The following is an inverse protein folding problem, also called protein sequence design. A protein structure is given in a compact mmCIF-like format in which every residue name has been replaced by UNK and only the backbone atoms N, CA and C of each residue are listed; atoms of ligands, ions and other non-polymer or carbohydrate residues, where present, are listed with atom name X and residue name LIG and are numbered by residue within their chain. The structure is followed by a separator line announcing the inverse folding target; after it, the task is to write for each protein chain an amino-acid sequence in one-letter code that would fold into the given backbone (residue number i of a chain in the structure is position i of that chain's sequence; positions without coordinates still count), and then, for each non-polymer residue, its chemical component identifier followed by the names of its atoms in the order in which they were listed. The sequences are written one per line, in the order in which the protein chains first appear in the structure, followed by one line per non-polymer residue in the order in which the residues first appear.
data_IF_727803262153
#
_entry.id   IF_727803262153
#
_cell.length_a   1.000
_cell.length_b   1.000
_cell.length_c   1.000
_cell.angle_alpha   90.00
_cell.angle_beta   90.00
_cell.angle_gamma   90.00
#
_symmetry.space_group_name_H-M   'P 1'
#
loop_
_entity.id
_entity.type
_entity.pdbx_description
1 polymer ?
#
# COMPACT_ATOMS: atom_id res chain seq x y z
N UNK A 1 -16.63 -20.73 -7.46
CA UNK A 1 -16.27 -21.55 -6.53
C UNK A 1 -16.07 -20.81 -4.97
N UNK A 2 -15.58 -19.59 -5.13
CA UNK A 2 -15.64 -18.76 -3.85
C UNK A 2 -16.30 -17.53 -3.98
N UNK A 3 -17.27 -17.37 -4.42
CA UNK A 3 -17.92 -16.29 -4.64
C UNK A 3 -18.54 -15.70 -3.25
N UNK A 4 -19.63 -16.43 -2.60
CA UNK A 4 -19.92 -16.10 -0.88
C UNK A 4 -18.76 -15.30 0.02
N UNK A 5 -17.66 -16.49 0.16
CA UNK A 5 -16.42 -15.92 0.92
C UNK A 5 -15.51 -14.78 0.27
N UNK A 6 -15.64 -14.60 -0.93
CA UNK A 6 -15.31 -13.18 -1.67
C UNK A 6 -16.10 -11.80 -1.20
N UNK A 7 -16.95 -12.28 -1.36
CA UNK A 7 -18.28 -11.34 -0.71
C UNK A 7 -18.02 -11.05 1.06
N UNK A 8 -18.08 -11.96 1.58
CA UNK A 8 -17.64 -11.68 3.33
C UNK A 8 -16.11 -11.48 3.18
N UNK A 9 -15.41 -11.38 2.89
CA UNK A 9 -14.34 -11.28 3.22
C UNK A 9 -13.88 -9.91 2.78
N UNK A 10 -14.39 -9.23 1.44
CA UNK A 10 -14.91 -7.88 0.91
C UNK A 10 -15.07 -7.22 1.85
N UNK A 11 -16.62 -7.15 2.40
CA UNK A 11 -17.54 -6.76 3.82
C UNK A 11 -16.66 -6.33 4.72
N UNK A 12 -16.04 -7.61 5.03
CA UNK A 12 -14.65 -7.54 6.41
C UNK A 12 -13.80 -6.06 6.27
N UNK A 13 -12.70 -6.47 5.44
CA UNK A 13 -12.28 -5.88 4.83
C UNK A 13 -12.67 -4.22 4.04
N UNK A 14 -13.72 -4.01 3.95
CA UNK A 14 -14.08 -3.01 3.51
C UNK A 14 -14.82 -1.60 5.23
N UNK A 15 -15.22 -2.75 6.26
CA UNK A 15 -15.53 -2.38 7.38
C UNK A 15 -14.21 -1.68 8.61
N UNK A 16 -13.38 -3.26 8.31
CA UNK A 16 -12.58 -3.20 8.88
C UNK A 16 -11.04 -2.55 8.78
N UNK A 17 -11.02 -2.56 7.38
CA UNK A 17 -9.44 -1.89 6.91
C UNK A 17 -8.49 -3.26 6.88
N UNK A 18 -9.11 -4.31 7.56
CA UNK A 18 -7.91 -5.38 7.47
C UNK A 18 -8.72 -6.73 7.28
N UNK A 19 -7.76 -7.78 7.12
CA UNK A 19 -8.39 -9.17 6.77
C UNK A 19 -7.36 -9.77 6.72
N UNK A 20 -7.43 -10.97 7.50
CA UNK A 20 -6.41 -12.23 8.24
C UNK A 20 -7.09 -13.44 7.57
N UNK A 21 -6.87 -14.36 7.04
CA UNK A 21 -7.16 -15.85 6.72
C UNK A 21 -5.74 -16.72 6.23
N UNK A 22 -6.87 -17.57 6.18
CA UNK A 22 -6.04 -19.41 6.30
C UNK A 22 -7.03 -19.90 4.71
N UNK A 23 -6.09 -19.68 3.34
CA UNK A 23 -6.96 -20.20 2.18
C UNK A 23 -6.01 -20.52 1.37
N UNK A 24 -6.43 -20.63 -0.30
CA UNK A 24 -5.61 -21.74 -1.68
C UNK A 24 -5.06 -19.98 -2.00
N UNK A 25 -3.97 -20.36 -2.86
CA UNK A 25 -3.59 -19.57 -3.77
C UNK A 25 -4.20 -19.00 -4.55
N UNK A 26 -5.12 -19.45 -5.56
CA UNK A 26 -6.03 -19.10 -6.02
C UNK A 26 -7.37 -17.88 -5.82
N UNK A 27 -7.28 -18.40 -4.49
CA UNK A 27 -8.43 -17.52 -3.94
C UNK A 27 -8.33 -15.80 -3.47
N UNK A 28 -6.94 -16.21 -2.96
CA UNK A 28 -5.90 -14.87 -3.16
C UNK A 28 -5.94 -14.40 -4.26
N UNK A 29 -5.50 -14.98 -5.48
CA UNK A 29 -5.05 -14.31 -6.24
C UNK A 29 -6.33 -13.67 -7.12
N UNK A 30 -7.55 -14.29 -6.96
CA UNK A 30 -8.71 -13.43 -7.35
C UNK A 30 -9.17 -11.95 -6.30
N UNK A 31 -9.19 -12.56 -5.55
CA UNK A 31 -9.49 -11.34 -4.40
C UNK A 31 -8.22 -10.19 -4.36
N UNK A 32 -7.02 -10.15 -4.58
CA UNK A 32 -6.19 -9.19 -4.55
C UNK A 32 -6.50 -8.76 -5.94
N UNK A 33 -6.72 -9.31 -7.44
CA UNK A 33 -7.57 -9.10 -8.41
C UNK A 33 -8.56 -8.36 -8.76
N UNK A 34 -9.78 -8.51 -7.85
CA UNK A 34 -10.79 -7.80 -7.38
C UNK A 34 -10.57 -6.55 -6.42
N UNK A 35 -9.98 -6.45 -5.91
CA UNK A 35 -10.12 -5.39 -4.95
C UNK A 35 -8.98 -4.57 -4.62
N UNK A 36 -7.65 -5.04 -5.28
CA UNK A 36 -6.46 -4.14 -5.72
C UNK A 36 -6.23 -3.79 -6.74
N UNK A 37 -5.89 -5.02 -7.83
CA UNK A 37 -5.55 -4.98 -9.55
C UNK A 37 -5.96 -4.23 -10.25
N UNK A 38 -7.35 -4.38 -9.76
CA UNK A 38 -8.54 -4.19 -10.87
C UNK A 38 -8.76 -2.34 -10.85
N UNK A 39 -8.35 -1.92 -12.14
CA UNK A 39 -8.71 -0.30 -12.37
C UNK A 39 -10.49 -0.21 -11.96
N UNK A 40 -11.21 -0.15 -10.81
CA UNK A 40 -12.25 -0.07 -10.62
C UNK A 40 -12.57 1.73 -11.50
N UNK A 41 -13.08 1.13 -12.83
CA UNK A 41 -13.49 2.46 -13.38
C UNK A 41 -14.74 2.61 -12.00
N UNK A 42 -14.42 4.21 -12.21
CA UNK A 42 -15.45 5.00 -10.78
C UNK A 42 -16.68 4.81 -11.49
N UNK A 43 -17.73 3.83 -11.03
CA UNK A 43 -18.75 4.01 -11.39
C UNK A 43 -19.20 5.18 -10.10
N UNK A 44 -20.32 5.58 -10.80
CA UNK A 44 -21.38 6.60 -10.44
C UNK A 44 -20.65 7.14 -9.09
N UNK A 45 -19.89 8.19 -8.45
CA UNK A 45 -19.55 8.22 -6.91
C UNK A 45 -20.65 9.27 -6.69
N UNK A 46 -21.04 9.21 -5.75
CA UNK A 46 -22.37 10.17 -4.78
C UNK A 46 -22.04 11.37 -4.95
N UNK A 47 -20.95 11.95 -4.71
CA UNK A 47 -20.32 13.36 -4.90
C UNK A 47 -20.19 14.36 -6.32
N UNK A 48 -20.89 13.16 -7.09
CA UNK A 48 -21.12 13.99 -8.68
C UNK A 48 -22.96 14.58 -8.41
N UNK A 49 -23.67 13.71 -6.77
CA UNK A 49 -24.90 14.55 -6.98
C UNK A 49 -25.04 15.80 -6.46
N UNK A 50 -24.09 15.84 -5.29
CA UNK A 50 -23.53 17.14 -5.28
C UNK A 50 -23.48 18.29 -6.38
N UNK A 51 -23.07 17.99 -7.08
CA UNK A 51 -22.83 18.83 -8.55
C UNK A 51 -24.73 18.90 -9.14
N UNK A 52 -25.06 18.09 -8.45
CA UNK A 52 -26.73 18.50 -9.11
C UNK A 52 -27.64 19.14 -8.10
N UNK A 53 -27.08 19.34 -6.44
CA UNK A 53 -27.95 20.39 -5.99
C UNK A 53 -28.17 21.61 -6.68
N UNK A 54 -27.35 22.53 -6.84
CA UNK A 54 -27.61 23.15 -7.34
C UNK A 54 -28.26 23.55 -8.60
N UNK A 55 -28.95 22.75 -9.51
CA UNK A 55 -29.46 22.96 -10.61
C UNK A 55 -31.14 22.44 -9.95
N UNK A 56 -31.06 21.45 -9.05
CA UNK A 56 -32.15 21.42 -8.24
C UNK A 56 -32.42 22.86 -7.48
N UNK A 57 -31.53 23.72 -6.63
CA UNK A 57 -32.37 24.56 -5.67
C UNK A 57 -32.34 25.65 -7.00
N UNK A 58 -31.66 25.65 -8.26
CA UNK A 58 -32.44 27.29 -9.18
C UNK A 58 -33.43 26.64 -9.69
N UNK A 59 -34.08 25.58 -9.71
CA UNK A 59 -35.17 25.39 -10.69
C UNK A 59 -36.06 25.38 -9.25
N UNK A 60 -36.08 24.62 -7.78
CA UNK A 60 -36.79 25.18 -7.18
C UNK A 60 -36.73 26.79 -7.01
N UNK A 61 -36.30 27.39 -6.72
CA UNK A 61 -36.28 28.88 -6.95
C UNK A 61 -37.00 29.31 -8.02
N UNK A 62 -36.83 29.18 -9.32
CA UNK A 62 -37.08 29.88 -10.71
C UNK A 62 -38.84 28.58 -10.40
N UNK A 63 -39.24 28.36 -10.05
CA UNK A 63 -40.75 28.13 -9.80
C UNK A 63 -41.11 29.09 -8.18
N UNK A 64 -40.96 28.87 -7.60
CA UNK A 64 -41.36 30.41 -5.81
C UNK A 64 -41.18 31.47 -6.68
N UNK A 65 -40.30 31.91 -7.85
CA UNK A 65 -39.96 33.55 -8.01
C UNK A 65 -40.30 33.58 -8.98
N UNK A 66 -40.86 32.56 -10.45
CA UNK A 66 -42.37 32.61 -11.26
C UNK A 66 -43.65 33.24 -10.84
N UNK A 67 -43.92 33.18 -9.67
CA UNK A 67 -45.17 33.64 -9.18
C UNK A 67 -45.49 34.84 -8.80
N UNK A 68 -44.15 35.52 -8.55
CA UNK A 68 -44.48 36.57 -7.94
C UNK A 68 -43.49 38.15 -8.52
N UNK A 69 -42.82 37.73 -9.23
CA UNK A 69 -41.56 38.92 -9.77
C UNK A 69 -42.00 39.12 -11.34
N UNK A 70 -41.93 40.24 -12.06
CA UNK A 70 -41.92 40.95 -13.08
C UNK A 70 -40.90 39.94 -14.40
N UNK A 71 -41.35 39.43 -15.18
CA UNK A 71 -40.73 38.27 -16.51
C UNK A 71 -39.58 38.77 -16.30
N UNK A 72 -39.37 39.88 -16.80
CA UNK A 72 -37.78 40.61 -16.88
C UNK A 72 -37.04 40.79 -15.71
N UNK A 73 -36.80 39.98 -14.73
CA UNK A 73 -35.96 40.53 -13.67
C UNK A 73 -36.45 39.05 -13.37
N UNK A 74 -36.82 37.58 -13.21
CA UNK A 74 -36.74 36.18 -13.27
C UNK A 74 -35.47 35.68 -13.70
N UNK A 75 -35.12 36.12 -15.19
CA UNK A 75 -34.08 35.48 -15.35
C UNK A 75 -32.64 35.41 -15.16
N UNK A 76 -31.92 36.97 -15.02
CA UNK A 76 -31.11 37.45 -14.15
C UNK A 76 -30.76 36.91 -13.03
N UNK A 77 -32.01 36.99 -12.16
CA UNK A 77 -31.94 36.18 -11.06
C UNK A 77 -31.58 34.12 -11.34
N UNK A 78 -32.58 33.99 -12.03
CA UNK A 78 -32.34 32.46 -12.01
C UNK A 78 -30.93 32.28 -12.64
N UNK A 79 -30.08 33.09 -13.47
CA UNK A 79 -28.85 32.63 -14.35
C UNK A 79 -27.96 33.29 -13.00
N UNK A 80 -28.27 34.45 -12.33
CA UNK A 80 -27.21 34.51 -11.11
C UNK A 80 -27.28 33.38 -9.86
N UNK A 81 -28.47 32.77 -9.33
CA UNK A 81 -28.29 31.94 -8.40
C UNK A 81 -28.06 30.36 -8.97
N UNK A 82 -27.72 30.20 -10.36
CA UNK A 82 -26.99 29.41 -11.22
C UNK A 82 -25.73 29.67 -10.92
N UNK A 83 -25.32 30.26 -11.22
CA UNK A 83 -23.93 30.53 -11.09
C UNK A 83 -23.05 30.52 -9.89
N UNK A 84 -23.58 31.34 -8.79
CA UNK A 84 -23.48 30.79 -7.29
C UNK A 84 -23.74 29.76 -6.81
N UNK A 85 -24.26 28.73 -7.15
CA UNK A 85 -24.15 27.95 -6.90
C UNK A 85 -23.64 26.61 -7.13
N UNK A 86 -23.73 26.61 -8.74
CA UNK A 86 -22.51 25.98 -9.10
C UNK A 86 -20.80 26.21 -8.57
N UNK A 87 -20.99 27.37 -8.10
CA UNK A 87 -19.25 27.38 -7.70
C UNK A 87 -19.38 27.17 -6.23
N UNK A 88 -20.49 27.36 -5.41
CA UNK A 88 -20.51 26.64 -4.14
C UNK A 88 -20.39 25.22 -3.98
N UNK A 89 -21.17 24.54 -5.10
CA UNK A 89 -20.96 23.35 -5.00
C UNK A 89 -19.32 22.78 -5.60
N UNK A 90 -18.68 23.21 -6.51
CA UNK A 90 -17.10 22.93 -6.91
C UNK A 90 -16.75 23.46 -5.77
N UNK A 91 -17.07 24.04 -4.86
CA UNK A 91 -16.12 24.75 -3.34
C UNK A 91 -16.58 23.45 -2.76
N UNK A 92 -17.62 23.42 -2.13
CA UNK A 92 -17.94 21.86 -1.83
C UNK A 92 -17.21 20.66 -1.74
N UNK A 93 -17.11 20.42 -3.09
CA UNK A 93 -16.50 18.92 -3.60
C UNK A 93 -15.01 19.20 -3.55
N UNK A 94 -14.02 20.36 -3.77
CA UNK A 94 -12.75 20.65 -3.44
C UNK A 94 -12.55 20.44 -2.01
N UNK A 95 -13.59 21.17 -1.18
CA UNK A 95 -13.17 21.14 0.47
C UNK A 95 -12.97 19.73 0.76
N UNK A 96 -14.32 19.02 0.27
CA UNK A 96 -14.60 17.64 0.70
C UNK A 96 -13.30 16.55 0.41
N UNK A 97 -12.78 16.72 -1.36
CA UNK A 97 -11.90 16.03 -1.73
C UNK A 97 -10.45 15.85 -0.62
N UNK A 98 -10.42 17.81 0.00
CA UNK A 98 -9.38 17.72 0.74
C UNK A 98 -9.26 17.50 1.96
N UNK A 99 -10.44 17.46 2.73
CA UNK A 99 -10.77 17.16 4.12
C UNK A 99 -10.27 15.44 4.10
N UNK A 100 -10.72 14.87 3.09
CA UNK A 100 -10.44 13.33 3.21
C UNK A 100 -9.79 12.53 3.58
N UNK A 101 -8.91 11.84 4.60
CA UNK A 101 -7.86 11.03 4.74
C UNK A 101 -7.17 10.03 3.91
N UNK A 102 -6.84 10.49 3.03
CA UNK A 102 -6.29 9.50 1.25
C UNK A 102 -5.63 8.21 2.54
N UNK A 103 -6.39 6.81 2.13
CA UNK A 103 -5.55 5.65 2.66
C UNK A 103 -4.27 5.44 2.09
N UNK A 104 -4.01 5.64 1.21
CA UNK A 104 -2.66 5.48 0.19
C UNK A 104 -1.80 4.40 0.10
N UNK A 105 -3.25 3.30 -0.73
CA UNK A 105 -2.61 2.21 -1.39
C UNK A 105 -1.43 2.01 -1.94
N UNK A 106 -0.61 1.12 -1.60
CA UNK A 106 0.35 0.53 -2.77
C UNK A 106 -0.07 -0.46 -3.82
N UNK A 107 -0.72 -0.28 -4.76
CA UNK A 107 -1.16 -0.77 -5.73
C UNK A 107 0.37 -1.82 -6.41
N UNK A 108 1.00 -1.14 -6.63
CA UNK A 108 2.37 -2.36 -6.86
C UNK A 108 3.06 -3.08 -6.01
N UNK A 109 2.77 -2.73 -4.73
CA UNK A 109 3.14 -4.06 -4.02
C UNK A 109 2.47 -5.01 -3.55
N UNK A 110 0.77 -4.77 -3.92
CA UNK A 110 0.25 -6.05 -4.03
C UNK A 110 -0.01 -6.62 -5.04
N UNK A 111 0.94 -6.12 -6.33
CA UNK A 111 0.88 -6.67 -7.50
C UNK A 111 2.42 -7.46 -7.57
N UNK A 112 3.41 -7.44 -6.39
CA UNK A 112 4.47 -7.85 -6.62
C UNK A 112 4.06 -9.11 -5.17
N UNK A 113 2.89 -9.39 -4.57
CA UNK A 113 2.35 -9.80 -3.65
C UNK A 113 1.85 -11.23 -4.55
N UNK A 114 1.21 -10.76 -5.69
CA UNK A 114 0.33 -11.46 -6.71
C UNK A 114 0.84 -12.59 -7.65
N UNK A 115 2.42 -11.43 -8.28
CA UNK A 115 3.22 -12.15 -8.44
C UNK A 115 4.10 -13.24 -7.92
N UNK A 116 4.45 -13.27 -6.64
CA UNK A 116 4.83 -14.28 -5.94
C UNK A 116 4.39 -15.23 -5.71
N UNK A 117 2.73 -14.89 -4.91
CA UNK A 117 2.59 -16.20 -4.83
C UNK A 117 1.87 -17.30 -6.18
N UNK A 118 2.24 -16.26 -7.27
CA UNK A 118 2.12 -17.35 -8.40
C UNK A 118 3.39 -18.16 -8.46
N UNK A 119 4.87 -17.46 -8.35
CA UNK A 119 5.83 -18.14 -8.64
C UNK A 119 5.80 -18.87 -7.51
N UNK A 120 5.72 -19.05 -6.55
CA UNK A 120 6.00 -20.14 -5.11
C UNK A 120 4.89 -21.06 -5.41
N UNK A 121 3.50 -21.07 -6.12
CA UNK A 121 2.64 -22.02 -5.84
C UNK A 121 3.05 -23.37 -5.74
N UNK A 122 3.55 -23.77 -6.89
CA UNK A 122 4.41 -25.15 -7.09
C UNK A 122 4.94 -25.85 -5.61
N UNK A 123 5.71 -24.78 -4.97
CA UNK A 123 6.38 -25.10 -4.22
C UNK A 123 6.09 -25.13 -2.40
N UNK A 124 4.32 -24.37 -2.37
CA UNK A 124 3.72 -24.15 -1.33
C UNK A 124 3.54 -25.80 -0.50
N UNK A 125 2.92 -26.26 0.56
CA UNK A 125 2.76 -27.45 0.78
C UNK A 125 0.83 -26.96 0.84
N UNK A 126 0.44 -28.20 -0.22
CA UNK A 126 -1.11 -27.94 -0.04
C UNK A 126 -2.14 -26.49 -0.78
N UNK A 127 -0.94 -25.93 -1.16
CA UNK A 127 -1.20 -24.93 -2.13
C UNK A 127 -2.22 -23.52 -0.84
N UNK A 128 -2.08 -23.69 -0.01
CA UNK A 128 -2.43 -22.83 1.37
C UNK A 128 -1.42 -21.58 1.77
N UNK A 129 -1.83 -20.60 1.46
CA UNK A 129 -1.36 -19.50 2.00
C UNK A 129 -2.29 -18.78 3.24
N UNK A 130 -1.37 -18.27 4.47
CA UNK A 130 -1.66 -17.31 5.40
C UNK A 130 -1.62 -16.12 4.76
N UNK A 131 -2.19 -15.34 4.53
CA UNK A 131 -2.46 -13.83 4.10
C UNK A 131 -2.74 -13.14 5.29
N UNK A 132 -2.74 -12.17 5.76
CA UNK A 132 -3.13 -10.45 6.30
C UNK A 132 -2.88 -9.72 5.43
N UNK A 133 -3.54 -8.67 4.91
CA UNK A 133 -3.42 -7.78 4.33
C UNK A 133 -4.40 -6.37 5.27
N UNK A 134 -3.65 -4.98 4.80
CA UNK A 134 -4.62 -4.04 5.73
C UNK A 134 -4.46 -2.67 4.43
N UNK A 135 -5.78 -2.14 4.13
CA UNK A 135 -6.09 -1.36 3.54
C UNK A 135 -6.00 0.00 4.20
N UNK A 136 -6.25 0.20 5.24
CA UNK A 136 -5.75 1.17 6.44
C UNK A 136 -5.34 2.77 5.98
N UNK A 137 -6.09 3.37 6.32
CA UNK A 137 -5.08 4.88 6.45
C UNK A 137 -3.99 4.83 7.20
N UNK A 138 -2.87 5.56 6.64
CA UNK A 138 -1.33 5.21 7.18
C UNK A 138 -1.05 6.23 8.33
N UNK A 139 -1.64 7.25 8.10
CA UNK A 139 -2.02 8.66 8.82
C UNK A 139 -2.91 8.81 10.26
N UNK A 140 -3.18 7.47 10.56
CA UNK A 140 -4.18 6.97 11.85
C UNK A 140 -2.76 7.54 13.31
N UNK A 141 -3.61 8.38 14.45
CA UNK A 141 -2.82 8.11 15.31
C UNK A 141 -2.12 7.01 15.90
N UNK A 142 -2.74 5.42 15.93
CA UNK A 142 -2.39 4.17 16.25
C UNK A 142 -1.36 3.70 15.30
N UNK A 143 -0.67 4.38 14.33
CA UNK A 143 0.55 4.09 13.48
C UNK A 143 1.34 4.98 13.43
N UNK A 144 1.16 6.17 14.57
CA UNK A 144 2.44 6.96 15.18
C UNK A 144 3.66 6.21 15.30
N UNK A 145 4.78 6.63 14.55
CA UNK A 145 6.27 6.05 15.25
C UNK A 145 7.14 7.12 16.22
N UNK A 146 7.68 7.25 17.10
CA UNK A 146 8.77 8.03 17.28
C UNK A 146 9.17 8.48 15.99
N UNK A 147 9.86 9.69 16.44
CA UNK A 147 10.46 10.35 15.86
C UNK A 147 12.52 9.91 15.97
N UNK A 148 12.78 9.72 17.05
CA UNK A 148 13.67 9.30 17.53
C UNK A 148 14.28 8.14 16.84
N UNK A 149 12.70 7.30 17.17
CA UNK A 149 13.29 5.65 16.12
C UNK A 149 14.12 5.87 15.21
N UNK A 150 13.96 6.88 13.94
CA UNK A 150 14.32 7.41 12.59
C UNK A 150 15.71 7.90 12.73
N UNK A 151 16.43 8.51 14.09
CA UNK A 151 17.55 9.84 14.14
C UNK A 151 17.07 10.64 13.38
N UNK A 152 15.72 11.02 13.49
CA UNK A 152 15.34 12.26 13.51
C UNK A 152 14.86 13.36 14.88
N UNK A 153 14.89 14.40 14.23
CA UNK A 153 15.06 15.47 15.81
C UNK A 153 14.12 16.25 15.12
N UNK A 154 13.20 17.25 16.03
CA UNK A 154 12.18 18.38 15.89
C UNK A 154 13.56 19.23 15.81
N UNK A 155 13.75 21.01 15.31
CA UNK A 155 14.32 21.92 15.19
C UNK A 155 13.22 22.83 15.15
N UNK A 156 13.64 24.27 15.41
CA UNK A 156 12.66 25.59 15.74
C UNK A 156 12.67 25.66 13.78
N UNK A 157 11.30 25.79 13.76
CA UNK A 157 10.72 25.75 11.98
C UNK A 157 11.03 24.33 11.01
N UNK A 158 11.21 23.16 12.02
CA UNK A 158 11.25 22.53 11.36
C UNK A 158 10.50 21.33 12.12
N UNK A 159 8.93 20.16 12.09
CA UNK A 159 8.87 19.59 12.45
C UNK A 159 8.42 18.22 11.90
N UNK A 160 8.93 16.80 12.28
CA UNK A 160 8.57 15.68 11.72
C UNK A 160 7.26 15.19 12.07
N UNK A 161 6.37 13.87 11.59
CA UNK A 161 5.85 12.81 11.67
C UNK A 161 5.55 11.77 10.94
N UNK A 162 5.77 10.77 12.02
CA UNK A 162 6.26 9.87 11.08
C UNK A 162 4.99 8.22 11.54
N UNK A 163 4.84 7.78 10.13
CA UNK A 163 3.37 6.84 10.55
C UNK A 163 3.83 5.47 9.83
N UNK A 164 3.39 4.14 10.51
CA UNK A 164 4.05 2.86 10.29
C UNK A 164 2.96 2.16 9.84
N UNK A 165 2.81 1.14 8.56
CA UNK A 165 1.89 0.44 8.76
C UNK A 165 2.17 -0.75 7.98
N UNK A 166 2.26 -1.98 8.15
CA UNK A 166 2.42 -3.33 7.53
C UNK A 166 0.94 -3.24 7.11
N UNK A 167 1.18 -3.73 5.74
CA UNK A 167 0.14 -3.43 4.07
C UNK A 167 -0.02 -4.74 3.88
N UNK A 168 0.72 -5.49 3.75
CA UNK A 168 0.76 -7.43 4.15
C UNK A 168 1.82 -8.72 4.37
N UNK A 169 0.98 -9.43 4.79
CA UNK A 169 2.22 -10.29 5.21
C UNK A 169 1.58 -11.73 5.20
N UNK A 170 2.37 -12.44 4.22
CA UNK A 170 2.07 -13.99 3.97
C UNK A 170 2.93 -14.80 4.28
N UNK A 171 2.26 -16.03 5.07
CA UNK A 171 3.18 -16.81 4.91
C UNK A 171 2.84 -18.10 4.34
N UNK A 172 3.73 -18.68 3.68
CA UNK A 172 3.71 -19.98 3.27
C UNK A 172 4.84 -21.27 3.76
N UNK A 173 4.03 -22.12 3.75
CA UNK A 173 4.57 -23.53 4.31
C UNK A 173 5.17 -24.44 2.99
N UNK A 174 6.33 -24.77 2.86
CA UNK A 174 6.97 -25.12 1.45
C UNK A 174 6.52 -26.49 1.84
N UNK A 175 7.02 -27.69 0.56
CA UNK A 175 6.87 -29.08 0.79
C UNK A 175 7.80 -29.73 1.24
N UNK A 176 9.01 -28.92 1.43
CA UNK A 176 10.52 -29.52 2.54
C UNK A 176 10.16 -28.98 3.61
N UNK A 177 9.31 -28.79 4.14
CA UNK A 177 9.21 -28.47 5.77
C UNK A 177 9.36 -26.47 5.81
N UNK A 178 10.26 -26.18 4.89
CA UNK A 178 10.68 -25.02 5.38
C UNK A 178 9.62 -23.64 4.97
N UNK A 179 9.59 -23.21 6.08
CA UNK A 179 8.84 -21.57 6.26
C UNK A 179 9.23 -20.48 5.41
N UNK A 180 8.42 -19.97 4.47
CA UNK A 180 8.48 -18.66 3.78
C UNK A 180 7.61 -17.57 4.01
N UNK A 181 8.08 -16.67 4.62
CA UNK A 181 7.24 -15.39 5.09
C UNK A 181 7.62 -13.88 4.42
N UNK A 182 6.66 -13.73 3.61
CA UNK A 182 6.69 -12.46 3.11
C UNK A 182 6.00 -11.38 3.68
N UNK A 183 6.93 -9.58 3.99
CA UNK A 183 6.21 -9.22 4.44
C UNK A 183 6.20 -7.43 3.55
N UNK A 184 5.21 -6.85 3.73
CA UNK A 184 5.69 -5.23 3.30
C UNK A 184 5.32 -4.44 4.25
N UNK A 185 6.08 -3.35 4.84
CA UNK A 185 5.83 -2.04 5.65
C UNK A 185 5.61 -0.89 4.31
N UNK A 186 4.83 0.06 5.01
CA UNK A 186 4.94 1.46 4.25
C UNK A 186 5.57 2.42 5.16
N UNK A 187 6.06 2.95 5.28
CA UNK A 187 6.83 4.32 6.30
C UNK A 187 6.24 5.59 5.29
N UNK A 188 5.37 6.23 6.33
CA UNK A 188 5.04 7.83 6.03
C UNK A 188 6.22 8.87 6.60
N UNK A 189 6.64 9.55 6.12
CA UNK A 189 7.20 10.69 6.83
C UNK A 189 6.54 12.28 6.37
N UNK A 190 5.78 12.81 7.43
CA UNK A 190 5.52 14.33 7.02
C UNK A 190 6.79 15.34 7.50
N UNK A 191 7.33 16.00 6.52
CA UNK A 191 8.26 17.02 6.99
C UNK A 191 7.13 18.49 7.06
N UNK A 192 7.43 19.17 8.28
CA UNK A 192 6.77 20.02 7.85
C UNK A 192 7.94 21.45 8.45
N UNK A 193 7.79 22.89 7.62
CA UNK A 193 9.05 23.45 7.49
C UNK A 193 8.16 24.74 7.34
N UNK A 194 8.38 25.62 8.23
CA UNK A 194 8.19 26.74 8.54
C UNK A 194 8.66 28.17 8.51
N UNK A 195 8.66 29.02 7.78
CA UNK A 195 9.83 30.24 7.09
C UNK A 195 8.75 31.54 7.25
N UNK A 196 9.58 32.73 7.90
CA UNK A 196 8.75 34.21 7.92
C UNK A 196 9.21 34.25 6.70
N UNK A 197 8.39 34.89 5.79
CA UNK A 197 8.85 36.12 4.65
C UNK A 197 9.05 37.14 5.35
N UNK A 198 10.10 37.72 4.16
CA UNK A 198 10.52 38.95 4.22
C UNK A 198 9.15 40.09 4.72
N UNK A 199 8.05 39.81 3.65
CA UNK A 199 6.81 40.56 4.22
C UNK A 199 5.91 40.31 5.73
N UNK A 200 6.91 39.69 6.39
CA UNK A 200 6.58 39.42 8.10
C UNK A 200 5.55 38.03 7.92
N UNK A 201 5.37 37.97 7.35
CA UNK A 201 4.52 36.79 6.92
C UNK A 201 4.87 35.22 6.96
N UNK A 202 4.08 34.03 7.82
CA UNK A 202 4.89 32.96 7.90
C UNK A 202 4.05 32.05 6.98
N UNK A 203 5.34 31.55 6.35
CA UNK A 203 4.78 30.47 5.31
C UNK A 203 5.19 28.83 5.94
N UNK A 204 4.08 27.73 5.32
CA UNK A 204 4.03 26.95 6.05
C UNK A 204 4.57 25.97 4.80
N UNK A 205 5.19 24.55 4.94
CA UNK A 205 4.93 23.52 3.89
C UNK A 205 5.38 22.36 4.39
N UNK A 206 4.34 21.96 4.23
CA UNK A 206 4.52 20.92 4.19
C UNK A 206 4.96 19.49 2.73
N UNK A 207 5.82 18.42 3.11
CA UNK A 207 6.26 17.36 2.42
C UNK A 207 6.08 16.26 2.97
N UNK A 208 5.56 15.28 2.24
CA UNK A 208 5.33 13.99 2.83
C UNK A 208 6.69 12.75 1.99
N UNK A 209 7.18 11.98 2.76
CA UNK A 209 8.20 11.34 2.17
C UNK A 209 7.85 9.55 2.32
N UNK A 210 7.63 8.99 0.98
CA UNK A 210 6.80 7.36 1.16
C UNK A 210 8.41 6.49 1.06
N UNK A 211 8.16 5.81 2.21
CA UNK A 211 9.29 4.58 1.80
C UNK A 211 8.35 2.74 2.11
N UNK A 212 8.95 2.16 1.80
CA UNK A 212 8.61 0.55 1.62
C UNK A 212 9.50 -0.08 1.59
N UNK A 213 9.24 -0.94 2.79
CA UNK A 213 10.36 -1.73 3.35
C UNK A 213 9.78 -2.92 3.22
N UNK A 214 10.26 -3.77 2.25
CA UNK A 214 10.28 -5.35 1.28
C UNK A 214 10.67 -5.97 2.22
N UNK A 215 10.66 -7.35 3.16
CA UNK A 215 11.19 -8.27 3.80
C UNK A 215 10.93 -9.54 3.77
N UNK A 216 11.31 -10.39 3.26
CA UNK A 216 11.45 -11.89 2.96
C UNK A 216 12.43 -12.59 4.34
N UNK A 217 11.47 -13.60 4.40
CA UNK A 217 11.80 -14.54 5.67
C UNK A 217 12.05 -15.86 5.25
N UNK A 218 13.38 -16.67 5.59
CA UNK A 218 12.66 -18.05 5.20
C UNK A 218 13.66 -18.86 6.44
N UNK A 219 12.90 -19.62 6.90
CA UNK A 219 13.21 -21.07 7.82
C UNK A 219 13.56 -22.20 7.10
N UNK A 220 14.88 -22.41 7.07
CA UNK A 220 15.33 -23.71 6.45
C UNK A 220 15.63 -24.87 7.49
N UNK A 221 15.61 -25.92 7.25
CA UNK A 221 16.71 -26.77 8.30
C UNK A 221 18.28 -27.10 8.05
N UNK A 222 18.63 -26.98 8.88
CA UNK A 222 19.94 -26.88 8.76
C UNK A 222 20.69 -28.33 8.61
N UNK A 223 20.56 -29.28 8.70
CA UNK A 223 20.44 -30.40 8.27
C UNK A 223 19.95 -30.73 6.58
N UNK A 224 19.72 -29.87 6.42
CA UNK A 224 19.51 -30.10 4.43
C UNK A 224 19.94 -28.47 3.83
N UNK A 225 20.12 -27.74 3.85
CA UNK A 225 20.86 -26.56 3.57
C UNK A 225 22.06 -26.10 4.67
N UNK A 226 23.08 -25.20 3.48
CA UNK A 226 24.02 -24.93 4.30
C UNK A 226 23.71 -23.11 3.90
N UNK A 227 23.90 -22.73 4.69
CA UNK A 227 24.29 -20.84 5.01
C UNK A 227 25.48 -20.32 4.83
N UNK A 228 25.92 -19.67 4.20
CA UNK A 228 27.20 -18.53 4.35
C UNK A 228 26.88 -17.70 5.24
N UNK A 229 28.25 -18.07 5.92
CA UNK A 229 28.77 -17.59 7.27
C UNK A 229 28.25 -15.55 7.50
N UNK A 230 28.30 -15.34 8.92
CA UNK A 230 28.01 -13.94 8.78
C UNK A 230 29.11 -13.08 8.34
N UNK A 231 30.48 -13.80 8.50
CA UNK A 231 31.76 -12.68 7.98
C UNK A 231 31.50 -12.41 6.28
N UNK A 232 31.27 -13.69 5.93
CA UNK A 232 31.03 -13.71 4.18
C UNK A 232 29.89 -12.29 4.07
N UNK A 233 28.90 -12.18 4.69
CA UNK A 233 27.50 -11.53 4.36
C UNK A 233 28.12 -10.56 4.61
N UNK A 234 28.74 -9.80 5.58
CA UNK A 234 28.73 -8.51 5.66
C UNK A 234 29.86 -7.53 4.85
N UNK A 235 30.94 -8.70 3.62
CA UNK A 235 31.30 -8.48 2.51
C UNK A 235 30.36 -7.89 1.23
N UNK A 236 29.26 -8.00 1.22
CA UNK A 236 28.31 -8.31 0.24
C UNK A 236 27.62 -6.49 0.45
N UNK A 237 28.54 -5.47 -0.21
CA UNK A 237 27.73 -4.41 -0.57
C UNK A 237 27.08 -4.37 -1.57
N UNK A 238 25.44 -5.24 -1.45
CA UNK A 238 24.52 -5.34 -2.25
C UNK A 238 23.18 -4.53 -2.06
N UNK A 239 22.32 -4.47 -2.74
CA UNK A 239 21.37 -3.85 -3.22
C UNK A 239 20.27 -5.06 -1.77
N UNK A 240 20.67 -6.20 -1.49
CA UNK A 240 19.64 -6.13 -0.54
C UNK A 240 20.85 -6.67 1.14
N UNK A 241 19.51 -6.38 1.96
CA UNK A 241 20.36 -6.24 3.68
C UNK A 241 20.07 -8.14 3.81
N UNK A 242 20.92 -9.15 4.02
CA UNK A 242 20.89 -10.06 4.52
C UNK A 242 21.33 -10.40 5.83
N UNK A 243 20.46 -10.86 6.63
CA UNK A 243 20.81 -11.40 7.92
C UNK A 243 20.50 -13.10 7.91
N UNK A 244 21.28 -13.56 8.87
CA UNK A 244 21.29 -15.03 9.08
C UNK A 244 21.09 -15.21 10.15
N UNK A 245 20.32 -15.82 11.00
CA UNK A 245 20.13 -16.74 12.51
C UNK A 245 19.64 -17.96 12.80
N UNK A 246 21.26 -18.89 12.97
CA UNK A 246 21.25 -19.76 13.51
C UNK A 246 20.47 -20.33 15.02
N UNK A 247 19.30 -20.81 15.06
CA UNK A 247 18.28 -21.37 16.00
C UNK A 247 17.77 -23.06 16.15
N UNK A 248 19.03 -23.94 17.23
CA UNK A 248 19.26 -25.09 17.15
C UNK A 248 19.07 -25.71 15.54
N UNK A 249 18.23 -26.42 14.70
CA UNK A 249 18.12 -27.18 14.38
C UNK A 249 17.76 -26.83 12.69
N UNK A 250 17.75 -25.00 12.68
CA UNK A 250 17.11 -23.95 11.77
C UNK A 250 17.72 -22.92 11.62
N UNK A 251 18.52 -22.62 10.22
CA UNK A 251 18.66 -21.38 9.90
C UNK A 251 17.66 -20.54 9.43
N UNK A 252 17.54 -19.22 9.91
CA UNK A 252 16.33 -17.86 9.77
C UNK A 252 16.90 -17.27 8.88
N UNK A 253 17.05 -16.89 7.96
CA UNK A 253 17.21 -16.20 6.73
C UNK A 253 16.79 -14.46 6.88
N UNK A 254 17.08 -13.50 6.62
CA UNK A 254 16.17 -12.29 6.98
C UNK A 254 16.67 -11.42 5.79
N UNK A 255 16.07 -11.05 4.46
CA UNK A 255 16.39 -10.25 3.64
C UNK A 255 15.72 -9.84 3.18
N UNK A 256 16.43 -8.29 3.58
CA UNK A 256 15.45 -6.56 3.07
C UNK A 256 15.97 -6.11 2.36
N UNK A 257 14.74 -5.12 1.97
CA UNK A 257 14.85 -4.11 0.57
C UNK A 257 14.30 -2.89 1.39
N UNK A 258 15.15 -1.63 0.67
CA UNK A 258 14.26 -0.38 1.18
C UNK A 258 14.06 0.49 0.15
N UNK A 259 12.93 0.74 -0.51
CA UNK A 259 12.30 1.32 -1.70
C UNK A 259 12.21 2.82 -1.28
N UNK A 260 12.50 3.89 -1.92
CA UNK A 260 12.36 5.52 -1.01
C UNK A 260 11.34 5.60 -2.53
N UNK A 261 10.43 6.09 -2.16
CA UNK A 261 9.47 5.97 -3.80
C UNK A 261 9.44 7.89 -3.36
N UNK A 262 9.20 8.32 -4.98
CA UNK A 262 9.67 9.57 -5.27
C UNK A 262 7.92 10.25 -5.46
N UNK A 263 7.06 9.33 -6.20
CA UNK A 263 5.63 9.38 -6.02
C UNK A 263 5.12 8.33 -6.18
N UNK A 264 3.81 8.66 -5.21
CA UNK A 264 2.78 7.13 -5.33
C UNK A 264 2.16 7.02 -6.51
N UNK A 265 2.46 5.43 -7.11
CA UNK A 265 1.84 5.14 -7.96
C UNK A 265 0.62 4.69 -7.53
N UNK A 266 -0.53 5.33 -8.53
CA UNK A 266 -1.48 5.27 -8.82
C UNK A 266 -2.44 4.07 -9.56
N UNK A 267 -1.20 3.41 -10.33
CA UNK A 267 -2.02 2.27 -11.62
C UNK A 267 -0.89 1.72 -11.03
N UNK A 268 -0.99 0.49 -11.96
CA UNK A 268 0.43 -0.33 -12.42
C UNK A 268 1.13 0.08 -13.92
N UNK A 269 2.15 0.40 -14.17
CA UNK A 269 2.17 0.63 -15.69
C UNK A 269 2.35 -0.82 -16.16
N UNK A 270 2.50 -1.00 -17.68
CA UNK A 270 2.46 -2.27 -18.54
C UNK A 270 4.27 -2.48 -18.64
N UNK A 271 4.99 -1.99 -18.20
CA UNK A 271 6.40 -2.10 -18.39
C UNK A 271 6.57 -2.95 -16.71
N UNK A 272 5.74 -2.68 -15.59
CA UNK A 272 5.49 -2.95 -14.19
C UNK A 272 5.29 -4.48 -14.55
N UNK A 273 3.82 -4.83 -15.05
CA UNK A 273 3.57 -6.25 -15.65
C UNK A 273 4.33 -6.77 -15.57
N UNK A 274 4.92 -6.66 -16.17
CA UNK A 274 6.09 -7.52 -17.12
C UNK A 274 7.51 -7.79 -16.05
N UNK A 275 7.85 -7.23 -15.15
CA UNK A 275 8.85 -7.44 -13.91
C UNK A 275 8.23 -8.68 -12.90
N UNK A 276 9.49 -9.37 -13.01
CA UNK A 276 9.43 -10.38 -11.38
C UNK A 276 9.05 -9.49 -10.16
N UNK A 277 8.50 -10.50 -8.82
CA UNK A 277 8.25 -10.07 -7.81
C UNK A 277 9.48 -9.58 -7.20
N UNK A 278 9.45 -8.42 -6.34
CA UNK A 278 10.71 -7.97 -5.40
C UNK A 278 11.24 -9.32 -4.78
N UNK A 279 10.09 -9.93 -4.46
CA UNK A 279 10.34 -11.26 -3.73
C UNK A 279 11.33 -12.62 -4.48
N UNK A 280 10.66 -12.13 -5.43
CA UNK A 280 11.79 -13.42 -6.70
C UNK A 280 12.53 -12.78 -6.80
N UNK A 281 13.22 -12.13 -7.21
CA UNK A 281 14.45 -11.04 -6.82
C UNK A 281 15.02 -11.51 -5.09
N UNK A 282 14.34 -11.94 -4.36
CA UNK A 282 15.04 -11.65 -3.22
C UNK A 282 15.45 -13.30 -3.19
N UNK A 283 14.86 -13.92 -3.69
CA UNK A 283 14.53 -15.59 -3.88
C UNK A 283 16.21 -15.56 -4.68
N UNK A 284 15.80 -15.36 -5.67
CA UNK A 284 16.32 -15.38 -6.65
C UNK A 284 18.23 -15.25 -6.39
N UNK A 285 18.35 -14.08 -5.64
CA UNK A 285 19.88 -13.15 -4.99
C UNK A 285 20.77 -14.78 -3.96
N UNK A 286 19.48 -14.77 -3.62
CA UNK A 286 19.96 -16.12 -2.40
C UNK A 286 20.63 -17.20 -3.10
N UNK A 287 19.98 -17.62 -4.45
CA UNK A 287 20.76 -18.71 -5.03
C UNK A 287 22.14 -18.28 -5.37
N UNK A 288 21.94 -16.97 -6.40
CA UNK A 288 23.35 -16.46 -7.49
C UNK A 288 23.87 -16.00 -6.64
N UNK A 289 24.10 -16.10 -5.22
CA UNK A 289 25.33 -15.69 -4.67
C UNK A 289 25.71 -16.39 -3.36
N UNK A 290 25.10 -17.82 -3.75
CA UNK A 290 25.78 -19.30 -3.09
C UNK A 290 24.94 -18.58 -1.16
N UNK A 291 24.16 -18.11 -1.39
CA UNK A 291 24.01 -17.56 0.30
C UNK A 291 23.06 -18.86 1.24
N UNK A 292 22.46 -19.28 0.26
CA UNK A 292 21.78 -20.87 0.58
C UNK A 292 22.07 -21.59 -0.37
N UNK A 293 22.37 -23.48 0.00
CA UNK A 293 22.90 -24.28 -0.71
C UNK A 293 22.10 -25.37 -0.29
N UNK A 294 21.84 -26.34 -1.10
CA UNK A 294 21.42 -27.47 -1.07
C UNK A 294 22.56 -28.48 -0.60
N UNK A 295 22.23 -28.97 0.56
CA UNK A 295 23.39 -30.47 1.00
C UNK A 295 23.48 -31.44 -0.28
N UNK A 296 21.99 -31.81 -0.41
CA UNK A 296 22.10 -33.00 -1.44
C UNK A 296 22.33 -32.80 -2.91
N UNK A 297 22.58 -31.45 -3.45
CA UNK A 297 23.15 -31.21 -4.44
C UNK A 297 24.71 -31.72 -4.62
N UNK A 298 25.45 -31.94 -3.68
CA UNK A 298 26.99 -32.21 -3.15
C UNK A 298 27.05 -33.26 -3.41
N UNK A 299 26.36 -34.49 -3.59
CA UNK A 299 26.42 -35.42 -3.68
C UNK A 299 25.97 -36.17 -5.00
N UNK A 300 25.65 -35.63 -5.69
CA UNK A 300 25.41 -35.77 -6.89
C UNK A 300 26.62 -35.51 -7.76
N UNK A 301 27.51 -35.27 -7.31
CA UNK A 301 28.53 -34.50 -8.52
C UNK A 301 30.04 -35.02 -7.67
N UNK A 302 30.39 -35.55 -6.91
CA UNK A 302 30.93 -36.27 -5.79
C UNK A 302 31.31 -37.77 -6.46
#
# INVERSE_FOLDING_TARGET
MFEHTLQRDEKALSKNKQLAGKRPSEYWLVFLKQRFLSVKSRRFNWRHFLIAVPFILAIGLAITLATDLPEDDVFPIFIGAMVVSMILSIFLVVIMDLMLPKAFVPYNAFDHLAKFIIYIKGDTYRNIVNIRLTNAVIQKPKNLMSIADLGLQNRKGLKYKAHQLERFKANFNLKDGSICQILMHQLCISVISTKRRSSGKTKTKTKYKHKHYYMLMLKVNAGRFRVMDASELSGLNDRFLVSVISEGDYYLLKIKEKNKLTTMEKEITEQQKLLPSIFTEMIEYLWDKRIIESIASEKLTG
#
